data_IF_275634907451
#
_entry.id   IF_275634907451
#
_cell.length_a   1.000
_cell.length_b   1.000
_cell.length_c   1.000
_cell.angle_alpha   90.00
_cell.angle_beta   90.00
_cell.angle_gamma   90.00
#
_symmetry.space_group_name_H-M   'P 1'
#
loop_
_entity.id
_entity.type
_entity.pdbx_description
1 polymer ?
#
# COMPACT_ATOMS: atom_id res chain seq x y z
N UNK A 1 -8.09 -22.41 -33.31
CA UNK A 1 -8.38 -20.86 -32.92
C UNK A 1 -7.00 -20.54 -32.65
N UNK A 2 -7.15 -19.34 -33.13
CA UNK A 2 -6.53 -18.12 -33.48
C UNK A 2 -5.96 -17.65 -31.88
N UNK A 3 -4.40 -17.96 -31.57
CA UNK A 3 -3.72 -17.40 -30.32
C UNK A 3 -3.91 -16.15 -30.60
N UNK A 4 -4.83 -15.35 -29.04
CA UNK A 4 -4.21 -14.19 -29.35
C UNK A 4 -2.78 -14.04 -27.96
N UNK A 5 -1.84 -13.17 -28.40
CA UNK A 5 -0.56 -13.11 -27.87
C UNK A 5 -0.93 -13.17 -26.25
N UNK A 6 -0.63 -13.75 -25.67
CA UNK A 6 -0.91 -13.16 -24.01
C UNK A 6 -0.63 -12.09 -23.27
N UNK A 7 -0.17 -10.96 -24.01
CA UNK A 7 0.31 -9.68 -23.58
C UNK A 7 -1.07 -8.48 -23.61
N UNK A 8 -2.24 -9.03 -25.08
CA UNK A 8 -3.24 -8.38 -25.14
C UNK A 8 -3.90 -8.40 -23.94
N UNK A 9 -3.85 -10.01 -23.47
CA UNK A 9 -4.77 -10.25 -21.99
C UNK A 9 -4.15 -9.60 -20.78
N UNK A 10 -2.78 -9.11 -21.43
CA UNK A 10 -2.12 -8.30 -19.43
C UNK A 10 -2.74 -6.99 -19.72
N UNK A 11 -2.86 -6.16 -20.85
CA UNK A 11 -3.16 -5.11 -20.70
C UNK A 11 -5.29 -5.29 -20.94
N UNK A 12 -5.90 -6.58 -21.19
CA UNK A 12 -7.14 -6.16 -20.73
C UNK A 12 -7.62 -7.12 -19.63
N UNK A 13 -6.48 -7.46 -19.19
CA UNK A 13 -6.91 -8.29 -17.73
C UNK A 13 -6.68 -7.25 -16.31
N UNK A 14 -5.94 -6.02 -16.39
CA UNK A 14 -5.65 -4.81 -15.69
C UNK A 14 -6.81 -3.77 -16.37
N UNK A 15 -7.24 -3.87 -17.30
CA UNK A 15 -8.16 -3.06 -17.50
C UNK A 15 -9.72 -3.81 -17.20
N UNK A 16 -9.93 -4.78 -17.51
CA UNK A 16 -11.10 -5.90 -17.37
C UNK A 16 -11.70 -5.82 -15.48
N UNK A 17 -9.97 -6.12 -14.78
CA UNK A 17 -9.79 -6.12 -13.42
C UNK A 17 -11.09 -4.60 -12.79
N UNK A 18 -10.64 -3.49 -13.59
CA UNK A 18 -10.83 -2.27 -13.35
C UNK A 18 -12.56 -2.06 -13.64
N UNK A 19 -13.26 -2.96 -14.32
CA UNK A 19 -14.53 -2.82 -14.82
C UNK A 19 -15.86 -2.67 -13.92
N UNK A 20 -15.44 -3.90 -12.70
CA UNK A 20 -16.39 -4.50 -11.82
C UNK A 20 -16.78 -4.04 -10.22
N UNK A 21 -16.50 -2.77 -10.49
CA UNK A 21 -16.68 -2.37 -8.73
C UNK A 21 -17.80 -1.48 -8.67
N UNK A 22 -18.92 -2.16 -7.35
CA UNK A 22 -20.05 -1.08 -7.43
C UNK A 22 -19.18 -0.96 -5.59
N UNK A 23 -19.16 0.41 -5.70
CA UNK A 23 -18.61 1.07 -4.43
C UNK A 23 -19.95 1.05 -3.59
N UNK A 24 -19.36 0.26 -2.21
CA UNK A 24 -19.97 0.57 -0.92
C UNK A 24 -19.91 1.94 -0.67
N UNK A 25 -20.86 2.66 -0.67
CA UNK A 25 -20.94 4.20 -0.47
C UNK A 25 -20.53 4.43 0.48
N UNK A 26 -19.54 4.53 0.77
CA UNK A 26 -18.93 5.23 2.27
C UNK A 26 -19.30 6.55 2.47
N UNK A 27 -19.26 6.97 3.67
CA UNK A 27 -19.67 7.97 4.48
C UNK A 27 -18.62 8.71 4.36
N UNK A 28 -18.32 9.12 3.13
CA UNK A 28 -17.71 10.11 2.62
C UNK A 28 -17.23 11.40 3.07
N UNK A 29 -18.72 11.89 3.59
CA UNK A 29 -18.47 13.50 3.95
C UNK A 29 -17.80 13.70 5.48
N UNK A 30 -18.53 12.34 6.65
CA UNK A 30 -17.92 12.65 8.00
C UNK A 30 -16.02 12.11 8.39
N UNK A 31 -15.71 12.84 8.80
CA UNK A 31 -14.56 13.07 9.83
C UNK A 31 -14.76 11.31 10.65
N UNK A 32 -15.66 10.85 11.02
CA UNK A 32 -16.39 10.10 11.65
C UNK A 32 -16.85 8.79 11.38
N UNK A 33 -16.39 7.84 10.94
CA UNK A 33 -17.32 6.64 10.35
C UNK A 33 -18.48 6.42 11.82
N UNK A 34 -19.63 6.11 11.56
CA UNK A 34 -20.57 6.03 12.67
C UNK A 34 -20.66 4.81 13.01
N UNK A 35 -19.58 3.75 12.81
CA UNK A 35 -19.52 1.93 13.49
C UNK A 35 -18.46 1.98 14.35
N UNK A 36 -18.04 1.01 14.31
CA UNK A 36 -16.83 0.58 15.40
C UNK A 36 -15.54 1.34 15.04
N UNK A 37 -14.55 1.86 15.75
CA UNK A 37 -13.28 2.27 15.63
C UNK A 37 -12.11 1.70 16.68
N UNK A 38 -11.38 2.07 15.87
CA UNK A 38 -10.07 1.53 16.71
C UNK A 38 -9.72 2.47 17.32
N UNK A 39 -8.86 2.31 18.85
CA UNK A 39 -9.23 2.87 20.38
C UNK A 39 -7.87 3.82 20.21
N UNK A 40 -7.07 3.74 19.31
CA UNK A 40 -5.29 3.82 19.47
C UNK A 40 -5.58 5.39 18.99
N UNK A 41 -6.73 6.26 18.25
CA UNK A 41 -6.43 7.21 17.48
C UNK A 41 -7.09 8.32 18.41
N UNK A 42 -6.61 9.53 18.40
CA UNK A 42 -7.03 10.66 19.16
C UNK A 42 -8.06 11.57 18.45
N UNK A 43 -9.12 10.90 18.06
CA UNK A 43 -10.13 11.76 17.71
C UNK A 43 -10.53 13.08 17.47
N UNK A 44 -10.66 13.90 18.99
CA UNK A 44 -11.07 14.99 18.93
C UNK A 44 -9.91 15.71 18.33
N UNK A 45 -8.48 15.44 18.56
CA UNK A 45 -7.52 15.96 17.40
C UNK A 45 -7.63 16.00 16.42
N UNK A 46 -8.03 14.50 16.11
CA UNK A 46 -8.20 14.64 14.61
C UNK A 46 -8.96 15.52 13.88
N UNK A 47 -10.25 15.90 14.52
CA UNK A 47 -11.28 16.95 14.19
C UNK A 47 -10.83 18.16 14.45
N UNK A 48 -9.99 18.51 15.13
CA UNK A 48 -9.27 20.51 15.25
C UNK A 48 -8.36 20.35 13.92
N UNK A 49 -7.35 19.36 13.31
CA UNK A 49 -6.91 18.81 12.40
C UNK A 49 -7.27 19.18 11.00
N UNK A 50 -8.55 18.61 11.07
CA UNK A 50 -8.85 18.27 9.44
C UNK A 50 -9.52 19.56 9.71
N UNK A 51 -10.41 20.23 10.40
CA UNK A 51 -10.78 21.60 10.05
C UNK A 51 -9.56 22.74 9.80
N UNK A 52 -9.10 22.73 10.54
CA UNK A 52 -7.49 23.10 10.19
C UNK A 52 -6.99 23.24 9.21
N UNK A 53 -7.12 22.04 8.32
CA UNK A 53 -6.95 21.59 6.82
C UNK A 53 -7.09 21.67 6.14
N UNK A 54 -8.80 22.19 6.37
CA UNK A 54 -9.42 22.77 4.88
C UNK A 54 -10.00 24.45 4.99
N UNK A 55 -9.76 24.90 6.45
CA UNK A 55 -9.62 26.50 6.54
C UNK A 55 -11.03 26.54 7.22
N UNK A 56 -11.58 25.58 8.14
CA UNK A 56 -12.52 25.76 8.96
C UNK A 56 -12.50 25.77 9.95
N UNK A 57 -13.46 26.90 10.69
CA UNK A 57 -12.98 26.73 12.66
C UNK A 57 -13.05 25.75 13.42
N UNK A 58 -12.03 25.72 14.26
CA UNK A 58 -12.14 24.67 15.07
C UNK A 58 -13.46 24.77 15.90
N UNK A 59 -13.52 23.35 16.17
CA UNK A 59 -14.64 22.72 17.24
C UNK A 59 -14.34 23.38 18.56
N UNK A 60 -15.47 23.58 19.16
CA UNK A 60 -15.00 24.72 20.07
C UNK A 60 -14.39 23.92 21.83
N UNK A 61 -13.20 24.56 22.54
CA UNK A 61 -12.66 23.96 22.79
C UNK A 61 -11.79 23.23 22.41
N UNK A 62 -11.37 23.03 21.34
CA UNK A 62 -10.51 22.41 20.68
C UNK A 62 -9.37 23.01 20.02
N UNK A 63 -7.85 22.36 20.25
CA UNK A 63 -7.01 22.73 19.50
C UNK A 63 -6.14 21.96 18.86
N UNK A 64 -5.54 22.01 17.60
CA UNK A 64 -4.62 20.79 16.98
C UNK A 64 -3.40 20.73 17.35
N UNK A 65 -3.14 19.45 18.03
CA UNK A 65 -1.78 18.72 18.67
C UNK A 65 -0.72 19.14 18.40
N UNK A 66 0.22 19.60 18.68
CA UNK A 66 1.68 19.86 17.99
C UNK A 66 2.72 18.11 18.33
N UNK A 67 3.38 17.94 17.09
CA UNK A 67 4.07 16.82 16.87
C UNK A 67 5.46 16.66 18.37
N UNK A 68 4.96 16.02 18.90
CA UNK A 68 6.26 15.83 20.39
C UNK A 68 7.15 15.68 19.49
N UNK A 69 7.41 14.56 18.77
CA UNK A 69 8.93 14.68 18.44
C UNK A 69 8.48 14.17 16.64
N UNK A 70 9.13 14.50 15.63
CA UNK A 70 9.08 14.62 14.00
C UNK A 70 10.37 13.04 14.21
N UNK A 71 9.23 11.87 14.10
CA UNK A 71 10.41 10.77 14.14
C UNK A 71 11.16 9.96 12.37
N UNK A 72 11.73 9.58 12.49
CA UNK A 72 12.62 9.41 10.86
C UNK A 72 12.05 7.76 11.01
N UNK A 73 11.54 7.76 9.46
CA UNK A 73 11.64 6.46 8.70
C UNK A 73 12.78 6.23 7.99
N UNK A 74 13.65 4.99 8.06
CA UNK A 74 14.51 4.44 7.61
C UNK A 74 14.46 3.52 6.59
N UNK A 75 15.68 3.41 6.32
CA UNK A 75 15.89 2.43 4.81
C UNK A 75 16.17 0.58 6.28
N UNK A 76 15.41 -0.07 4.96
CA UNK A 76 15.58 -1.52 5.86
C UNK A 76 16.79 -2.25 6.31
N UNK A 77 17.64 -1.99 5.19
CA UNK A 77 19.39 -2.40 5.14
C UNK A 77 19.61 -1.78 6.11
N UNK A 78 19.91 0.01 6.84
CA UNK A 78 20.51 0.33 7.62
C UNK A 78 19.56 0.11 9.34
N UNK A 79 18.89 -0.47 9.24
CA UNK A 79 18.24 -1.13 10.69
C UNK A 79 19.24 -2.02 11.53
N UNK A 80 19.79 -2.34 12.53
CA UNK A 80 19.87 -3.31 13.46
C UNK A 80 19.05 -4.48 13.40
N UNK A 81 20.07 -6.03 13.70
CA UNK A 81 19.26 -6.88 13.51
C UNK A 81 17.81 -6.88 14.52
N UNK A 82 18.16 -6.49 15.96
CA UNK A 82 16.98 -6.22 17.09
C UNK A 82 15.89 -5.20 16.35
N UNK A 83 16.38 -4.20 15.83
CA UNK A 83 15.40 -3.23 15.22
C UNK A 83 13.93 -4.06 14.15
N UNK A 84 15.09 -4.44 13.11
CA UNK A 84 14.52 -5.89 12.27
C UNK A 84 13.38 -6.33 12.61
N UNK A 85 14.26 -7.35 13.74
CA UNK A 85 13.57 -8.12 14.88
C UNK A 85 11.86 -7.80 15.48
N UNK A 86 12.22 -6.23 16.13
CA UNK A 86 11.41 -5.78 16.77
C UNK A 86 9.94 -5.21 16.44
N UNK A 87 10.32 -4.73 14.41
CA UNK A 87 9.47 -4.83 13.45
C UNK A 87 8.91 -5.88 13.11
N UNK A 88 9.01 -6.98 13.12
CA UNK A 88 8.49 -8.49 12.58
C UNK A 88 7.72 -8.76 13.49
N UNK A 89 8.32 -8.53 14.74
CA UNK A 89 7.24 -8.61 16.53
C UNK A 89 6.49 -8.14 15.88
N UNK A 90 6.18 -6.71 16.22
CA UNK A 90 4.97 -5.95 16.27
C UNK A 90 4.06 -6.18 14.96
N UNK A 91 4.37 -6.57 13.72
CA UNK A 91 3.92 -7.25 12.25
C UNK A 91 2.60 -8.42 12.78
N UNK A 92 3.29 -9.28 13.63
CA UNK A 92 3.20 -10.80 14.00
C UNK A 92 1.68 -10.31 15.12
N UNK A 93 2.07 -9.02 15.97
CA UNK A 93 1.30 -8.87 17.11
C UNK A 93 -0.42 -8.34 16.56
N UNK A 94 -0.27 -7.77 15.64
CA UNK A 94 -1.48 -7.04 15.36
C UNK A 94 -2.08 -8.63 14.60
N UNK A 95 -1.58 -9.92 14.06
CA UNK A 95 -2.05 -10.66 13.67
C UNK A 95 -3.08 -11.47 14.84
N UNK A 96 -2.89 -11.55 16.40
CA UNK A 96 -3.38 -11.33 17.26
C UNK A 96 -4.19 -10.52 18.19
N UNK A 97 -4.09 -9.43 17.18
CA UNK A 97 -5.33 -7.98 18.43
C UNK A 97 -6.51 -8.25 17.66
N UNK A 98 -7.87 -7.76 18.10
CA UNK A 98 -9.21 -7.96 17.62
C UNK A 98 -8.93 -6.96 17.02
N UNK A 99 -9.87 -7.49 15.63
CA UNK A 99 -10.38 -6.46 14.55
C UNK A 99 -11.52 -5.43 15.05
N UNK A 100 -11.41 -5.25 16.02
CA UNK A 100 -12.44 -3.69 16.53
C UNK A 100 -13.66 -3.66 16.15
N UNK A 101 -14.33 -4.59 15.66
CA UNK A 101 -15.73 -4.65 14.68
C UNK A 101 -15.08 -4.03 13.07
N UNK A 102 -14.43 -3.67 12.97
CA UNK A 102 -14.27 -2.76 12.23
C UNK A 102 -14.19 -4.14 10.48
N UNK A 103 -14.00 -4.96 10.36
CA UNK A 103 -14.45 -6.03 9.48
C UNK A 103 -14.77 -7.55 10.38
N UNK A 104 -16.10 -7.47 10.72
CA UNK A 104 -16.81 -8.47 11.58
C UNK A 104 -16.68 -9.48 11.11
N UNK A 105 -16.41 -10.00 9.75
CA UNK A 105 -16.08 -11.33 9.09
C UNK A 105 -14.84 -11.91 9.43
N UNK A 106 -13.92 -11.18 10.07
CA UNK A 106 -12.24 -11.70 9.81
C UNK A 106 -12.03 -11.46 11.51
N UNK A 107 -11.22 -12.07 12.42
CA UNK A 107 -10.79 -12.09 13.63
C UNK A 107 -9.89 -10.87 13.72
N UNK A 108 -9.13 -10.33 13.24
CA UNK A 108 -7.71 -10.00 13.36
C UNK A 108 -7.71 -8.15 13.20
N UNK A 109 -7.31 -7.65 13.71
CA UNK A 109 -6.99 -6.02 13.19
C UNK A 109 -6.02 -6.14 12.11
N UNK A 110 -4.87 -6.83 11.93
CA UNK A 110 -4.81 -7.18 10.82
C UNK A 110 -5.25 -7.37 9.19
N UNK A 111 -6.53 -8.42 9.38
CA UNK A 111 -7.70 -8.81 8.71
C UNK A 111 -7.84 -7.18 8.36
N UNK A 112 -8.22 -6.69 9.20
CA UNK A 112 -9.04 -5.47 8.99
C UNK A 112 -8.33 -4.23 8.17
N UNK A 113 -7.10 -3.89 8.72
CA UNK A 113 -5.95 -3.25 7.09
C UNK A 113 -6.46 -3.92 5.94
N UNK A 114 -6.17 -5.62 5.86
CA UNK A 114 -6.15 -6.00 4.90
C UNK A 114 -7.66 -5.92 3.61
N UNK A 115 -9.18 -6.21 4.97
CA UNK A 115 -9.92 -5.81 4.17
C UNK A 115 -10.52 -4.46 4.11
N UNK A 116 -9.97 -3.28 4.14
CA UNK A 116 -10.33 -1.81 3.90
C UNK A 116 -9.57 -1.42 2.90
N UNK A 117 -8.05 -2.28 2.69
CA UNK A 117 -8.01 -1.89 1.59
C UNK A 117 -8.28 -3.38 0.33
N UNK A 118 -9.09 -4.45 0.68
CA UNK A 118 -9.79 -4.54 -0.51
C UNK A 118 -11.24 -3.87 -0.92
N UNK A 119 -12.03 -3.60 -0.18
CA UNK A 119 -13.31 -3.27 -0.27
C UNK A 119 -13.49 -2.29 -1.00
N UNK A 120 -12.14 -1.24 -1.31
CA UNK A 120 -12.38 0.21 -1.93
C UNK A 120 -11.03 0.10 -2.84
N UNK A 121 -10.04 -1.13 -2.90
CA UNK A 121 -8.99 -0.47 -3.96
C UNK A 121 -9.57 0.45 -5.37
N UNK A 122 -10.43 0.09 -5.82
CA UNK A 122 -11.01 0.98 -7.21
C UNK A 122 -10.88 2.37 -6.55
N UNK A 123 -11.55 2.34 -5.87
CA UNK A 123 -11.59 4.25 -5.24
C UNK A 123 -10.11 5.29 -4.88
N UNK A 124 -9.22 4.51 -4.68
CA UNK A 124 -7.96 5.02 -4.24
C UNK A 124 -6.59 4.70 -4.94
N UNK A 125 -6.71 3.31 -6.16
CA UNK A 125 -5.95 3.33 -7.21
C UNK A 125 -6.19 4.34 -8.52
N UNK A 126 -5.01 3.81 -8.90
CA UNK A 126 -4.78 5.12 -10.45
C UNK A 126 -5.64 6.51 -10.59
N UNK A 127 -5.21 7.20 -9.72
CA UNK A 127 -6.05 8.57 -8.96
C UNK A 127 -5.49 8.83 -8.02
N UNK A 128 -5.55 10.09 -8.00
CA UNK A 128 -5.39 11.14 -7.66
C UNK A 128 -5.03 10.86 -6.06
N UNK A 129 -6.30 10.25 -5.31
CA UNK A 129 -6.16 9.69 -3.81
C UNK A 129 -4.76 8.59 -3.60
N UNK A 130 -4.71 7.98 -4.52
CA UNK A 130 -3.55 7.02 -4.25
C UNK A 130 -2.51 6.83 -3.49
N UNK A 131 -1.78 8.50 -3.77
CA UNK A 131 -0.77 8.65 -3.00
C UNK A 131 -1.10 9.12 -1.46
N UNK A 132 -1.94 10.20 -0.87
CA UNK A 132 -2.32 10.40 0.13
C UNK A 132 -3.13 9.59 0.96
N UNK A 133 -3.96 8.28 0.51
CA UNK A 133 -4.36 7.55 0.83
C UNK A 133 -3.72 6.54 1.41
N UNK A 134 -2.18 6.16 0.40
CA UNK A 134 -1.34 4.81 0.99
C UNK A 134 -1.18 5.39 2.11
N UNK A 135 -0.38 6.77 1.76
CA UNK A 135 0.66 7.60 2.95
C UNK A 135 -0.10 7.18 4.52
N UNK A 136 -1.40 7.69 4.40
CA UNK A 136 -2.08 7.53 5.48
C UNK A 136 -2.42 5.97 6.18
N UNK A 137 -2.52 5.52 5.32
CA UNK A 137 -2.73 3.89 5.14
C UNK A 137 -1.65 3.18 6.11
N UNK A 138 -0.44 3.43 5.60
CA UNK A 138 0.91 3.15 6.43
C UNK A 138 0.93 3.93 7.37
N UNK A 139 1.03 5.19 7.81
CA UNK A 139 0.30 5.79 8.97
C UNK A 139 -0.41 5.22 10.08
N UNK A 140 -1.81 4.72 9.62
CA UNK A 140 -2.77 4.59 10.64
C UNK A 140 -2.10 2.59 11.09
N UNK A 141 -1.45 1.74 9.77
CA UNK A 141 -0.26 0.66 10.57
C UNK A 141 0.54 1.20 11.35
N UNK A 142 1.58 1.97 11.36
CA UNK A 142 2.72 2.40 12.19
C UNK A 142 2.16 2.74 13.76
N UNK A 143 0.72 3.78 13.91
CA UNK A 143 0.37 3.79 15.05
C UNK A 143 -0.40 2.62 15.90
N UNK A 144 -1.11 1.86 14.80
CA UNK A 144 -1.85 0.21 15.49
C UNK A 144 -0.20 -0.13 15.70
N UNK A 145 0.80 -0.27 15.67
CA UNK A 145 1.88 -1.07 15.66
C UNK A 145 2.97 -0.73 16.93
N UNK A 146 2.78 1.02 16.87
CA UNK A 146 3.13 1.26 18.45
C UNK A 146 2.21 1.74 19.64
N UNK A 147 1.18 1.91 19.22
CA UNK A 147 0.07 1.69 20.48
C UNK A 147 -0.44 0.64 20.83
N UNK A 148 -0.50 -0.43 20.13
CA UNK A 148 -1.30 -1.17 19.86
C UNK A 148 -0.88 -2.67 20.90
N UNK A 149 0.79 -2.91 19.83
CA UNK A 149 2.09 -3.66 20.31
C UNK A 149 3.07 -3.45 20.33
N UNK A 150 3.40 -2.28 21.44
CA UNK A 150 4.33 -1.50 21.88
C UNK A 150 5.47 -1.61 21.02
N UNK A 151 5.59 -1.14 19.68
CA UNK A 151 6.66 -0.60 18.80
C UNK A 151 7.48 0.51 19.26
N UNK A 152 8.51 0.28 19.36
CA UNK A 152 9.44 1.99 19.76
C UNK A 152 10.45 1.91 18.28
N UNK A 153 11.06 0.45 17.37
CA UNK A 153 11.52 1.17 16.50
C UNK A 153 11.20 2.21 15.37
N UNK A 154 12.30 2.34 14.27
CA UNK A 154 11.53 3.82 13.75
C UNK A 154 11.07 3.06 12.44
N UNK A 155 10.47 3.23 11.83
CA UNK A 155 9.12 2.75 10.63
C UNK A 155 10.05 2.94 9.45
N UNK A 156 10.19 1.39 9.23
CA UNK A 156 11.36 1.29 7.79
C UNK A 156 10.34 1.28 6.22
N UNK A 157 11.40 1.72 5.57
CA UNK A 157 10.82 1.55 4.11
C UNK A 157 12.01 0.74 3.02
N UNK A 158 11.33 0.05 1.86
CA UNK A 158 12.74 -0.89 1.39
C UNK A 158 12.85 -0.74 0.04
N UNK A 159 13.90 0.51 -0.47
CA UNK A 159 14.77 0.60 -1.34
C UNK A 159 14.85 0.06 -2.22
N UNK A 160 13.91 -0.08 -3.19
CA UNK A 160 14.32 -1.66 -4.11
C UNK A 160 14.70 -1.14 -5.14
N UNK A 161 14.69 0.45 -5.56
CA UNK A 161 16.09 0.95 -6.63
C UNK A 161 17.26 0.47 -6.10
N UNK A 162 17.86 0.16 -4.87
CA UNK A 162 19.54 -0.45 -4.68
C UNK A 162 19.32 -2.02 -5.10
N UNK A 163 18.14 -2.93 -5.32
CA UNK A 163 18.32 -4.26 -5.88
C UNK A 163 17.35 -3.91 -7.03
N UNK A 164 17.59 -2.87 -8.34
CA UNK A 164 16.32 -2.68 -9.33
C UNK A 164 17.18 -4.19 -10.68
N UNK A 165 18.68 -4.18 -10.48
CA UNK A 165 19.00 -5.36 -11.60
C UNK A 165 19.11 -6.78 -10.91
N UNK A 166 18.20 -7.11 -9.53
CA UNK A 166 18.32 -8.25 -9.14
C UNK A 166 17.46 -8.09 -8.15
N UNK A 167 15.82 -7.82 -8.11
CA UNK A 167 14.78 -7.54 -7.21
C UNK A 167 14.64 -8.82 -6.50
N UNK A 168 14.51 -9.97 -6.74
CA UNK A 168 14.56 -10.88 -6.04
C UNK A 168 15.53 -11.19 -5.01
N UNK A 169 16.80 -11.02 -5.30
CA UNK A 169 17.86 -11.04 -4.41
C UNK A 169 17.91 -10.27 -3.16
N UNK A 170 17.23 -9.27 -3.01
CA UNK A 170 17.04 -8.18 -2.08
C UNK A 170 16.95 -9.10 -0.73
N UNK A 171 18.06 -8.18 0.24
CA UNK A 171 17.88 -8.75 1.32
C UNK A 171 16.58 -8.69 2.14
N UNK A 172 15.60 -8.05 1.72
CA UNK A 172 14.50 -7.75 2.57
C UNK A 172 13.70 -9.80 2.31
N UNK A 173 13.96 -9.97 1.36
CA UNK A 173 13.53 -11.80 1.21
C UNK A 173 14.35 -12.72 1.85
N UNK A 174 15.44 -12.24 2.63
CA UNK A 174 16.37 -13.64 3.70
C UNK A 174 15.43 -14.21 4.41
N UNK A 175 16.10 -15.86 3.96
CA UNK A 175 15.22 -16.67 4.93
C UNK A 175 15.36 -17.06 6.18
N UNK A 176 16.12 -15.65 7.13
CA UNK A 176 16.18 -15.69 8.90
C UNK A 176 15.11 -15.67 9.23
N UNK A 177 14.92 -16.66 10.37
CA UNK A 177 13.71 -16.63 10.86
C UNK A 177 13.50 -15.45 11.64
N UNK A 178 14.02 -14.33 11.93
CA UNK A 178 13.92 -13.26 12.96
C UNK A 178 13.49 -12.01 12.25
N UNK A 179 14.44 -11.64 11.15
CA UNK A 179 14.58 -10.85 9.88
C UNK A 179 14.16 -10.68 9.16
N UNK A 180 13.84 -11.55 8.65
CA UNK A 180 13.74 -11.86 6.70
C UNK A 180 12.42 -11.98 6.49
N UNK A 181 11.95 -11.50 5.17
CA UNK A 181 10.12 -11.45 4.81
C UNK A 181 10.09 -13.06 3.99
N UNK A 182 11.24 -13.50 4.15
CA UNK A 182 11.19 -14.84 3.27
C UNK A 182 11.09 -14.57 1.45
N UNK A 183 11.51 -15.99 1.29
CA UNK A 183 11.36 -16.10 -0.47
C UNK A 183 9.80 -16.03 -0.22
N UNK A 184 9.49 -16.82 -1.72
CA UNK A 184 8.13 -17.97 -1.92
C UNK A 184 8.13 -19.27 -1.63
N UNK A 185 9.37 -19.54 -1.41
CA UNK A 185 9.38 -20.87 -0.34
C UNK A 185 9.18 -22.37 -1.83
N UNK A 186 9.32 -23.25 -1.53
CA UNK A 186 9.51 -24.92 -2.19
C UNK A 186 8.13 -25.07 -2.59
N UNK A 187 7.47 -25.13 -1.68
CA UNK A 187 5.92 -25.72 -1.90
C UNK A 187 4.84 -24.94 -2.18
N UNK A 188 4.86 -25.51 -3.43
CA UNK A 188 3.18 -25.10 -4.26
C UNK A 188 2.08 -25.39 -3.47
N UNK A 189 1.33 -24.37 -4.08
CA UNK A 189 -0.35 -24.33 -3.40
C UNK A 189 -1.42 -24.13 -4.29
N UNK A 190 -2.43 -25.01 -4.09
CA UNK A 190 -3.87 -24.33 -5.13
C UNK A 190 -4.91 -24.49 -4.00
N UNK A 191 -5.70 -23.12 -3.48
CA UNK A 191 -6.39 -23.26 -2.50
C UNK A 191 -7.69 -22.20 -3.41
N UNK A 192 -8.42 -22.94 -3.78
CA UNK A 192 -9.76 -22.63 -4.08
C UNK A 192 -9.27 -21.95 -5.56
N UNK A 193 -7.94 -22.20 -6.18
CA UNK A 193 -7.87 -21.94 -7.59
C UNK A 193 -6.85 -20.48 -7.39
N UNK A 194 -6.63 -20.28 -6.14
CA UNK A 194 -5.26 -19.29 -5.94
C UNK A 194 -3.88 -20.20 -5.93
N UNK A 195 -2.85 -20.15 -6.94
CA UNK A 195 -1.87 -20.37 -7.36
C UNK A 195 -0.85 -20.38 -6.69
N UNK A 196 0.56 -20.54 -6.08
CA UNK A 196 1.52 -19.89 -5.67
C UNK A 196 2.66 -21.13 -5.01
N UNK A 197 3.06 -20.42 -4.43
CA UNK A 197 4.02 -21.04 -3.67
C UNK A 197 4.07 -20.71 -2.19
N UNK A 198 3.80 -21.15 -0.92
CA UNK A 198 3.51 -21.10 0.82
C UNK A 198 4.81 -20.45 0.61
N UNK A 199 5.06 -19.11 1.56
CA UNK A 199 5.97 -18.66 2.03
C UNK A 199 6.50 -19.75 3.86
N UNK A 200 7.66 -20.37 3.11
CA UNK A 200 8.15 -21.37 4.36
C UNK A 200 8.95 -21.07 5.22
N UNK A 201 9.94 -19.73 5.03
CA UNK A 201 11.33 -19.48 5.56
C UNK A 201 11.15 -17.91 5.60
N UNK A 202 11.69 -17.17 6.47
CA UNK A 202 12.16 -16.13 7.34
C UNK A 202 10.99 -16.19 8.38
N UNK A 203 10.91 -14.67 8.87
CA UNK A 203 9.84 -14.23 9.79
C UNK A 203 8.22 -14.74 9.79
N UNK A 204 7.83 -15.02 8.56
CA UNK A 204 6.67 -15.25 8.27
C UNK A 204 6.45 -16.67 7.73
N UNK A 205 7.39 -17.38 8.11
CA UNK A 205 7.05 -18.89 7.54
C UNK A 205 5.63 -19.31 8.51
N UNK A 206 5.17 -19.70 7.06
CA UNK A 206 3.88 -20.87 7.24
C UNK A 206 2.75 -19.43 7.90
N UNK A 207 3.26 -18.66 7.73
CA UNK A 207 1.33 -17.53 8.10
C UNK A 207 0.48 -17.78 7.37
N UNK A 208 -0.67 -17.66 8.35
CA UNK A 208 -1.53 -17.98 7.56
C UNK A 208 -2.72 -16.63 7.44
N UNK A 209 -3.52 -16.39 6.54
CA UNK A 209 -4.11 -15.49 5.63
C UNK A 209 -5.57 -15.51 5.97
N UNK A 210 -6.84 -14.48 6.08
CA UNK A 210 -8.21 -14.87 6.13
C UNK A 210 -8.89 -14.59 4.80
N UNK A 211 -8.31 -13.71 4.18
CA UNK A 211 -9.11 -12.79 3.02
C UNK A 211 -8.07 -13.14 1.62
N UNK A 212 -8.64 -13.64 0.85
CA UNK A 212 -10.40 -13.95 0.78
C UNK A 212 -11.33 -15.22 1.18
N UNK A 213 -10.06 -16.36 1.13
CA UNK A 213 -10.51 -17.58 2.47
C UNK A 213 -9.15 -17.56 2.78
N UNK A 214 -9.31 -18.26 3.96
CA UNK A 214 -8.21 -19.25 5.14
C UNK A 214 -6.95 -19.72 4.19
N UNK A 215 -6.04 -19.05 3.82
CA UNK A 215 -4.82 -20.10 3.66
C UNK A 215 -3.80 -19.74 3.73
N UNK A 216 -2.63 -19.90 4.06
CA UNK A 216 -1.20 -20.06 3.47
C UNK A 216 -0.66 -18.62 2.72
N UNK A 217 -0.48 -17.62 3.56
CA UNK A 217 0.65 -16.66 2.89
C UNK A 217 1.58 -16.91 1.80
N UNK A 218 1.13 -17.07 -0.03
CA UNK A 218 1.54 -17.22 -1.34
C UNK A 218 2.46 -16.17 -1.92
N UNK A 219 3.38 -16.41 -2.28
CA UNK A 219 3.80 -15.85 -3.48
C UNK A 219 4.36 -16.30 -4.39
N UNK A 220 4.92 -15.80 -5.86
CA UNK A 220 5.18 -16.30 -6.93
C UNK A 220 6.18 -15.80 -7.68
N UNK A 221 7.63 -16.26 -7.03
CA UNK A 221 8.70 -15.34 -8.03
C UNK A 221 8.84 -16.08 -9.16
N UNK A 222 8.38 -17.04 -9.83
CA UNK A 222 8.65 -17.74 -11.28
C UNK A 222 7.79 -17.22 -12.12
N UNK A 223 6.50 -16.56 -11.66
CA UNK A 223 5.25 -16.33 -12.79
C UNK A 223 5.90 -15.58 -13.81
N UNK A 224 6.89 -15.30 -13.60
CA UNK A 224 7.55 -14.23 -14.86
C UNK A 224 7.93 -15.11 -15.88
N UNK A 225 9.16 -15.90 -15.57
CA UNK A 225 9.76 -16.98 -16.12
C UNK A 225 8.55 -17.30 -17.30
N UNK A 226 7.71 -17.97 -16.88
CA UNK A 226 6.79 -18.19 -18.25
C UNK A 226 5.73 -17.09 -18.66
N UNK A 227 5.78 -15.99 -18.27
CA UNK A 227 5.01 -14.95 -19.08
C UNK A 227 6.28 -14.23 -19.96
N UNK A 228 7.60 -14.04 -19.60
CA UNK A 228 8.81 -13.50 -20.64
C UNK A 228 9.54 -14.29 -20.66
N UNK A 229 9.34 -15.62 -21.60
CA UNK A 229 10.14 -16.42 -22.38
C UNK A 229 11.41 -16.13 -22.95
N UNK A 230 11.28 -15.02 -23.81
CA UNK A 230 12.52 -14.29 -24.30
C UNK A 230 13.44 -13.73 -23.79
N UNK A 231 12.76 -13.04 -22.47
CA UNK A 231 13.81 -12.42 -21.66
C UNK A 231 13.62 -10.70 -21.87
N UNK A 232 12.30 -10.35 -23.21
CA UNK A 232 12.50 -8.81 -23.63
C UNK A 232 11.97 -8.21 -22.37
N UNK A 233 11.25 -8.58 -21.11
CA UNK A 233 11.14 -8.13 -20.33
C UNK A 233 11.57 -8.27 -18.89
N UNK A 234 12.56 -9.16 -18.48
CA UNK A 234 13.34 -10.02 -17.51
C UNK A 234 13.85 -9.14 -16.59
N UNK A 235 15.11 -8.44 -16.47
CA UNK A 235 15.77 -7.61 -15.62
C UNK A 235 14.63 -6.44 -15.92
N UNK A 236 13.89 -6.13 -16.38
CA UNK A 236 13.48 -4.79 -16.98
C UNK A 236 12.46 -4.31 -16.29
N UNK A 237 11.45 -5.21 -15.53
CA UNK A 237 10.86 -4.53 -14.51
C UNK A 237 11.48 -3.64 -13.56
N UNK A 238 13.05 -4.03 -13.28
CA UNK A 238 13.71 -3.54 -12.57
C UNK A 238 13.67 -1.44 -12.92
N UNK A 239 14.16 -1.86 -14.03
CA UNK A 239 14.02 -0.66 -14.82
C UNK A 239 12.75 0.70 -14.77
N UNK A 240 11.45 -0.07 -14.26
CA UNK A 240 10.22 0.80 -13.97
C UNK A 240 10.77 1.63 -12.63
N UNK A 241 11.90 0.89 -12.16
CA UNK A 241 11.91 0.96 -10.28
C UNK A 241 13.22 1.79 -10.02
N UNK A 242 14.11 1.76 -11.66
CA UNK A 242 15.33 2.29 -11.42
C UNK A 242 16.09 3.57 -10.81
N UNK A 243 17.19 3.82 -10.81
CA UNK A 243 17.22 5.49 -10.41
C UNK A 243 17.01 6.27 -11.27
N UNK A 244 16.55 6.19 -12.90
CA UNK A 244 16.52 6.87 -13.66
C UNK A 244 14.69 7.12 -13.67
N UNK A 245 14.03 5.69 -13.40
CA UNK A 245 12.41 6.08 -12.99
C UNK A 245 12.20 6.98 -12.13
N UNK A 246 12.68 6.89 -11.02
CA UNK A 246 12.85 7.65 -9.60
C UNK A 246 13.34 9.16 -10.04
N UNK A 247 14.27 9.45 -10.93
CA UNK A 247 14.52 10.50 -11.17
C UNK A 247 13.68 11.39 -11.98
N UNK A 248 12.84 10.51 -12.81
CA UNK A 248 11.80 11.20 -13.72
C UNK A 248 10.90 11.56 -12.79
N UNK A 249 10.07 10.46 -12.14
CA UNK A 249 9.09 10.91 -11.00
C UNK A 249 9.34 12.15 -10.32
N UNK A 250 10.95 12.28 -9.73
CA UNK A 250 11.12 13.34 -9.19
C UNK A 250 11.32 14.70 -10.11
N UNK A 251 11.10 15.03 -10.55
CA UNK A 251 11.64 15.61 -12.32
C UNK A 251 10.02 16.29 -12.45
N UNK A 252 8.70 15.10 -11.88
CA UNK A 252 7.39 15.92 -12.74
C UNK A 252 7.14 17.43 -12.37
N UNK A 253 6.21 17.43 -12.98
CA UNK A 253 5.86 19.31 -12.74
C UNK A 253 4.41 19.47 -12.09
N UNK A 254 3.87 18.50 -12.14
CA UNK A 254 2.50 18.08 -12.12
C UNK A 254 2.29 17.12 -10.97
N UNK A 255 1.72 16.91 -10.32
CA UNK A 255 0.93 16.00 -9.32
C UNK A 255 0.42 14.87 -10.69
N UNK A 256 -0.35 14.70 -11.62
CA UNK A 256 -1.02 13.99 -12.18
C UNK A 256 0.36 13.07 -13.02
N UNK A 257 1.45 14.27 -13.38
CA UNK A 257 2.75 13.50 -13.69
C UNK A 257 3.56 12.41 -13.09
N UNK A 258 3.61 12.62 -11.69
CA UNK A 258 4.13 12.30 -10.51
C UNK A 258 3.55 10.91 -10.48
N UNK A 259 1.94 10.76 -10.42
CA UNK A 259 1.40 9.56 -9.81
C UNK A 259 1.58 8.52 -11.57
N UNK A 260 1.35 8.99 -12.24
CA UNK A 260 1.49 8.72 -13.58
C UNK A 260 3.32 7.43 -13.63
N UNK A 261 3.71 8.51 -13.16
CA UNK A 261 5.20 7.87 -12.96
C UNK A 261 5.36 6.47 -12.19
N UNK A 262 4.61 6.91 -11.20
CA UNK A 262 4.38 6.11 -9.53
C UNK A 262 3.57 4.75 -9.85
N UNK A 263 2.77 4.93 -10.26
CA UNK A 263 1.71 3.78 -10.82
C UNK A 263 2.02 3.28 -12.14
N UNK A 264 2.51 3.79 -13.43
CA UNK A 264 2.64 3.50 -14.06
C UNK A 264 1.56 3.46 -15.36
N UNK A 265 0.52 4.13 -14.74
CA UNK A 265 -0.76 4.52 -15.88
C UNK A 265 0.18 4.99 -17.66
N UNK A 266 0.66 5.60 -17.50
CA UNK A 266 1.22 6.67 -18.37
C UNK A 266 2.26 5.32 -19.66
N UNK A 267 2.39 3.96 -18.73
CA UNK A 267 2.89 2.42 -19.95
C UNK A 267 1.92 2.20 -20.38
N UNK A 268 1.75 1.31 -21.36
CA UNK A 268 0.49 0.19 -21.71
C UNK A 268 0.81 -0.79 -20.78
N UNK A 269 1.79 -0.99 -20.26
CA UNK A 269 1.63 -2.60 -19.14
C UNK A 269 1.16 -1.92 -17.95
N UNK A 270 1.03 -0.74 -17.46
CA UNK A 270 0.69 -0.06 -15.90
C UNK A 270 1.96 -0.49 -15.49
N UNK A 271 3.15 -0.72 -15.25
CA UNK A 271 4.71 -0.72 -14.83
C UNK A 271 5.33 0.57 -14.17
N UNK A 272 4.94 0.72 -12.97
CA UNK A 272 6.02 1.83 -12.47
C UNK A 272 6.75 0.99 -11.01
N UNK A 273 6.72 2.80 -10.39
CA UNK A 273 7.64 2.19 -8.94
C UNK A 273 6.50 1.71 -7.87
N UNK A 274 5.48 1.40 -7.88
CA UNK A 274 4.44 1.18 -7.06
C UNK A 274 3.68 -0.61 -7.66
N UNK A 275 3.18 -0.44 -9.02
CA UNK A 275 3.00 -1.80 -9.56
C UNK A 275 3.52 -2.99 -9.65
N UNK A 276 5.01 -2.66 -10.07
CA UNK A 276 6.32 -3.61 -10.69
C UNK A 276 6.79 -4.88 -9.56
N UNK A 277 6.83 -3.94 -8.29
CA UNK A 277 7.14 -4.67 -6.74
C UNK A 277 6.33 -5.76 -6.92
N UNK A 278 4.56 -5.48 -6.41
CA UNK A 278 3.24 -5.76 -6.93
C UNK A 278 3.46 -7.08 -7.47
N UNK A 279 3.79 -6.92 -8.63
CA UNK A 279 3.85 -7.78 -9.82
C UNK A 279 4.57 -9.13 -9.66
N UNK A 280 5.93 -8.54 -9.16
CA UNK A 280 7.02 -9.45 -9.25
C UNK A 280 6.86 -10.10 -8.25
N UNK A 281 6.67 -10.14 -6.83
CA UNK A 281 6.64 -11.09 -5.78
C UNK A 281 5.38 -12.10 -6.23
N UNK A 282 4.08 -11.65 -6.86
CA UNK A 282 2.93 -12.52 -7.31
C UNK A 282 2.23 -13.02 -5.85
N UNK A 283 1.00 -13.81 -5.92
CA UNK A 283 0.82 -14.66 -4.66
C UNK A 283 -0.46 -13.30 -4.02
N UNK A 284 -0.32 -13.22 -2.67
CA UNK A 284 -0.97 -12.63 -1.45
C UNK A 284 -0.85 -11.19 -2.22
N UNK A 285 0.43 -11.17 -2.67
CA UNK A 285 0.98 -9.69 -2.95
C UNK A 285 0.40 -9.02 -3.90
N UNK A 286 -0.42 -9.70 -4.48
CA UNK A 286 -1.50 -9.26 -5.97
C UNK A 286 -0.82 -9.50 -7.35
N UNK A 287 0.09 -9.99 -7.68
CA UNK A 287 0.57 -10.23 -8.68
C UNK A 287 -0.64 -10.02 -9.66
N UNK A 288 -0.67 -10.00 -11.06
CA UNK A 288 -1.91 -10.21 -12.31
C UNK A 288 -1.57 -11.69 -12.28
N UNK A 289 -2.88 -12.07 -12.29
CA UNK A 289 -3.25 -13.53 -12.67
C UNK A 289 -3.51 -14.51 -11.47
N UNK A 290 -3.00 -13.82 -10.37
CA UNK A 290 -3.35 -14.99 -8.86
C UNK A 290 -4.45 -15.07 -8.89
N UNK A 291 -5.86 -14.17 -9.31
CA UNK A 291 -6.93 -14.45 -9.21
C UNK A 291 -7.80 -14.77 -10.18
N UNK A 292 -7.14 -14.99 -11.53
CA UNK A 292 -7.84 -15.17 -12.52
C UNK A 292 -9.06 -16.27 -13.55
N UNK A 293 -8.93 -17.13 -12.62
CA UNK A 293 -9.18 -18.73 -12.65
C UNK A 293 -10.48 -18.70 -11.41
N UNK A 294 -10.49 -17.92 -10.87
CA UNK A 294 -11.26 -18.10 -9.36
C UNK A 294 -12.55 -16.60 -9.76
N UNK A 295 -13.37 -17.17 -8.31
CA UNK A 295 -14.84 -16.38 -8.27
C UNK A 295 -14.59 -14.49 -7.66
N UNK A 296 -13.01 -14.60 -7.25
CA UNK A 296 -12.97 -13.10 -6.70
C UNK A 296 -12.15 -12.26 -7.87
N UNK A 297 -12.09 -13.19 -9.21
CA UNK A 297 -11.61 -12.29 -10.60
C UNK A 297 -12.93 -11.76 -10.87
N UNK A 298 -12.22 -10.25 -11.13
CA UNK A 298 -11.06 -9.22 -11.12
C UNK A 298 -11.22 -8.32 -9.72
N UNK A 299 -12.46 -8.55 -8.89
CA UNK A 299 -12.65 -7.90 -8.07
C UNK A 299 -11.98 -7.53 -5.97
N UNK A 300 -10.60 -8.74 -6.20
CA UNK A 300 -10.02 -8.50 -5.21
C UNK A 300 -8.43 -8.10 -5.25
N UNK A 301 -8.20 -7.22 -4.39
CA UNK A 301 -6.83 -6.64 -4.31
C UNK A 301 -6.57 -7.07 -2.74
N UNK A 302 -5.42 -7.87 -1.86
CA UNK A 302 -5.12 -8.12 -1.23
C UNK A 302 -4.00 -8.34 -0.75
N UNK A 303 -3.09 -7.38 -1.34
CA UNK A 303 -1.74 -7.16 -0.83
C UNK A 303 -1.07 -7.00 0.26
N UNK A 304 -2.21 -6.14 1.08
CA UNK A 304 -1.51 -6.30 2.26
C UNK A 304 -1.60 -7.27 3.01
N UNK A 305 -2.22 -8.55 2.54
CA UNK A 305 -2.00 -9.85 3.44
C UNK A 305 -0.64 -10.23 3.27
N UNK A 306 0.64 -9.39 2.64
CA UNK A 306 1.76 -9.80 2.51
C UNK A 306 2.45 -8.68 3.51
N UNK A 307 2.94 -9.39 4.84
CA UNK A 307 3.58 -7.98 5.69
C UNK A 307 4.88 -7.01 4.45
N UNK A 308 4.97 -7.44 3.25
CA UNK A 308 6.39 -6.78 2.54
C UNK A 308 5.59 -5.34 2.02
N UNK A 309 3.95 -5.39 1.83
CA UNK A 309 3.21 -4.50 1.40
C UNK A 309 3.67 -2.75 2.16
N UNK A 310 3.38 -2.91 3.41
CA UNK A 310 3.53 -2.05 4.74
C UNK A 310 5.36 -1.17 4.40
N UNK A 311 6.53 -1.76 3.61
CA UNK A 311 7.92 -1.49 3.99
C UNK A 311 7.88 -1.13 2.16
N UNK A 312 7.11 -1.51 1.62
CA UNK A 312 7.00 -1.05 -0.09
C UNK A 312 6.14 0.10 -0.26
N UNK A 313 5.28 0.20 0.51
CA UNK A 313 4.46 1.39 0.59
C UNK A 313 4.93 3.12 1.26
N UNK A 314 5.54 2.34 2.40
CA UNK A 314 6.64 3.56 2.86
C UNK A 314 7.63 4.02 2.27
N UNK A 315 7.92 3.48 0.87
CA UNK A 315 9.45 3.71 -0.25
C UNK A 315 8.34 4.56 -0.69
N UNK A 316 7.17 4.20 -1.35
CA UNK A 316 6.26 4.72 -2.21
C UNK A 316 5.83 6.09 -1.43
N UNK A 317 6.10 6.06 -0.71
CA UNK A 317 5.56 7.61 0.10
C UNK A 317 6.52 7.78 0.19
N UNK A 318 7.94 7.85 0.89
CA UNK A 318 9.76 8.42 0.56
C UNK A 318 9.31 8.95 -0.76
N UNK A 319 9.18 8.77 -1.76
CA UNK A 319 9.39 9.17 -3.44
C UNK A 319 8.32 10.19 -3.36
N UNK A 320 7.07 10.01 -3.01
CA UNK A 320 6.36 11.01 -2.70
C UNK A 320 6.55 12.29 -2.06
N UNK A 321 6.90 12.00 -0.54
CA UNK A 321 7.70 13.11 0.18
C UNK A 321 8.81 14.05 -0.59
N UNK A 322 9.59 13.21 -1.29
CA UNK A 322 10.92 13.74 -2.06
C UNK A 322 10.43 14.40 -3.26
N UNK A 323 9.63 14.43 -3.83
CA UNK A 323 8.98 15.25 -4.73
C UNK A 323 8.46 16.60 -3.75
N UNK A 324 7.54 16.25 -2.80
CA UNK A 324 7.18 17.54 -2.29
C UNK A 324 8.14 18.13 -1.56
N UNK A 325 9.37 17.85 -1.45
CA UNK A 325 10.19 18.79 -0.95
C UNK A 325 11.26 19.51 -1.64
N UNK A 326 10.60 19.66 -2.93
CA UNK A 326 11.00 20.20 -4.44
C UNK A 326 10.52 21.91 -4.21
N UNK A 327 11.06 22.91 -4.42
CA UNK A 327 10.24 23.98 -4.31
C UNK A 327 9.04 24.07 -5.00
N UNK A 328 8.05 24.51 -3.91
CA UNK A 328 6.95 24.79 -4.57
C UNK A 328 5.70 23.16 -4.77
N UNK A 329 6.16 22.27 -4.22
CA UNK A 329 5.41 20.75 -4.56
C UNK A 329 4.88 20.80 -3.36
N UNK A 330 5.02 20.98 -1.81
CA UNK A 330 4.68 20.26 -1.16
C UNK A 330 3.16 20.77 -0.91
N UNK A 331 2.12 21.65 -1.39
CA UNK A 331 0.68 21.62 -1.16
C UNK A 331 0.13 21.07 -2.49
N UNK A 332 1.18 20.83 -3.89
CA UNK A 332 -0.01 20.94 -4.91
C UNK A 332 -0.32 19.53 -5.09
N UNK A 333 -1.71 19.28 -5.36
CA UNK A 333 -2.33 18.35 -5.70
C UNK A 333 -3.62 18.45 -6.89
N UNK A 334 -3.95 17.88 -7.39
CA UNK A 334 -4.46 17.40 -8.13
C UNK A 334 -4.87 16.28 -9.31
N UNK A 335 -5.50 16.16 -10.10
CA UNK A 335 -5.83 14.62 -11.06
C UNK A 335 -7.11 14.35 -10.73
N UNK A 336 -7.79 13.17 -11.78
CA UNK A 336 -9.00 12.14 -11.93
C UNK A 336 -9.23 11.91 -10.42
N UNK A 337 -11.01 11.94 -10.48
CA UNK A 337 -11.20 10.60 -9.07
C UNK A 337 -11.64 9.37 -9.56
N UNK A 338 -12.49 9.15 -10.12
CA UNK A 338 -13.13 8.17 -11.26
C UNK A 338 -11.62 7.66 -11.84
N UNK A 339 -11.60 6.24 -11.98
CA UNK A 339 -11.10 5.51 -12.66
C UNK A 339 -11.54 5.68 -14.35
N UNK A 340 -12.33 5.48 -14.28
CA UNK A 340 -13.88 5.15 -15.03
C UNK A 340 -13.70 5.98 -15.91
N UNK A 341 -13.69 7.63 -15.36
CA UNK A 341 -13.10 8.95 -16.03
C UNK A 341 -12.13 9.42 -15.98
N UNK A 342 -10.99 9.67 -16.38
CA UNK A 342 -9.34 9.62 -16.45
C UNK A 342 -9.18 11.42 -17.05
N UNK A 343 -10.59 12.11 -17.08
CA UNK A 343 -10.86 13.67 -17.64
C UNK A 343 -11.34 13.68 -16.95
N UNK A 344 -11.98 13.17 -15.48
CA UNK A 344 -12.60 14.00 -14.56
C UNK A 344 -11.29 14.40 -13.70
N UNK A 345 -10.86 15.69 -13.32
CA UNK A 345 -9.71 16.42 -12.94
C UNK A 345 -10.67 16.95 -11.35
N UNK A 346 -11.64 16.15 -10.85
CA UNK A 346 -12.58 16.96 -9.89
C UNK A 346 -12.32 16.75 -8.79
N UNK A 347 -10.31 16.08 -8.64
CA UNK A 347 -9.86 16.04 -6.90
C UNK A 347 -10.19 17.01 -6.39
N UNK A 348 -10.44 17.53 -5.12
CA UNK A 348 -9.89 18.34 -3.97
C UNK A 348 -9.09 18.03 -2.70
N UNK A 349 -8.39 18.97 -2.18
CA UNK A 349 -7.36 18.79 -1.30
C UNK A 349 -8.57 18.70 -0.12
N UNK A 350 -9.87 18.92 -0.13
CA UNK A 350 -10.95 19.33 0.69
C UNK A 350 -11.42 17.72 0.76
N UNK A 351 -11.47 16.95 0.15
CA UNK A 351 -11.76 15.60 -0.27
C UNK A 351 -11.61 14.60 0.77
N UNK A 352 -12.33 13.71 1.74
CA UNK A 352 -12.03 12.78 2.42
C UNK A 352 -11.88 11.71 1.96
N UNK A 353 -10.08 11.18 2.59
CA UNK A 353 -10.26 9.66 2.77
C UNK A 353 -10.95 8.60 3.50
N UNK A 354 -11.44 7.85 2.70
CA UNK A 354 -12.55 6.79 3.76
C UNK A 354 -11.60 5.92 4.21
N UNK A 355 -11.32 5.18 5.68
CA UNK A 355 -10.82 4.62 6.28
C UNK A 355 -11.66 3.40 7.08
N UNK A 356 -12.95 3.67 7.10
CA UNK A 356 -14.23 2.95 7.40
C UNK A 356 -14.23 2.05 8.76
N UNK A 357 -13.35 3.01 9.70
CA UNK A 357 -13.71 2.81 10.88
C UNK A 357 -11.82 2.60 11.44
N UNK A 358 -11.48 1.72 10.60
CA UNK A 358 -9.34 1.90 10.87
C UNK A 358 -9.20 2.78 11.11
N UNK A 359 -9.53 3.64 11.14
CA UNK A 359 -8.97 5.39 11.28
C UNK A 359 -10.04 6.53 10.72
N UNK A 360 -9.50 7.95 11.31
CA UNK A 360 -10.34 8.82 10.84
C UNK A 360 -10.38 8.92 9.07
N UNK A 361 -10.96 9.74 8.85
CA UNK A 361 -11.15 10.02 7.30
C UNK A 361 -10.57 11.38 6.92
N UNK A 362 -9.28 11.93 7.15
CA UNK A 362 -8.93 12.85 7.14
C UNK A 362 -8.76 13.53 5.71
N UNK A 363 -9.11 14.92 5.27
CA UNK A 363 -9.26 15.92 4.29
C UNK A 363 -7.86 15.22 3.80
N UNK A 364 -7.58 15.23 2.01
CA UNK A 364 -6.67 15.36 1.59
C UNK A 364 -5.54 16.05 2.29
N UNK A 365 -5.64 17.67 1.88
CA UNK A 365 -4.50 18.12 2.68
C UNK A 365 -4.34 18.41 4.12
N UNK A 366 -4.56 17.59 4.78
CA UNK A 366 -4.23 16.95 5.96
C UNK A 366 -2.76 16.14 5.94
N UNK A 367 -3.27 15.23 4.79
CA UNK A 367 -2.18 14.14 4.82
C UNK A 367 -0.86 14.54 3.63
N UNK A 368 -1.04 15.82 3.39
CA UNK A 368 0.57 16.36 1.82
C UNK A 368 1.34 16.72 3.06
N UNK A 369 1.46 16.88 4.13
CA UNK A 369 2.78 17.13 4.99
C UNK A 369 3.22 16.09 6.21
N UNK A 370 3.67 15.20 5.96
CA UNK A 370 4.28 14.87 7.13
C UNK A 370 4.55 14.58 8.50
N UNK A 371 5.32 15.88 8.50
CA UNK A 371 6.04 16.71 10.05
C UNK A 371 4.69 17.29 10.44
N UNK A 372 3.85 17.31 10.06
CA UNK A 372 2.07 17.72 10.55
C UNK A 372 1.58 17.25 11.40
N UNK A 373 1.18 17.62 12.55
CA UNK A 373 0.31 16.43 13.56
C UNK A 373 -0.99 16.17 12.15
N UNK A 374 -1.37 15.08 12.62
CA UNK A 374 -0.82 13.78 13.72
C UNK A 374 0.39 12.93 12.77
N UNK A 375 1.00 12.80 12.07
CA UNK A 375 1.65 11.51 11.29
C UNK A 375 3.17 12.17 11.91
N UNK A 376 3.78 13.73 11.95
CA UNK A 376 4.28 13.54 12.66
C UNK A 376 5.82 12.94 12.27
N UNK A 377 5.96 12.64 11.08
CA UNK A 377 7.13 11.96 10.53
C UNK A 377 8.04 12.30 9.00
N UNK A 378 9.37 12.01 8.94
CA UNK A 378 9.80 12.32 8.00
C UNK A 378 10.70 11.10 7.16
N UNK A 379 12.08 11.46 6.46
CA UNK A 379 12.44 10.04 5.93
C UNK A 379 13.91 10.05 5.70
#
# INVERSE_FOLDING_TARGET
MLGLPSFVFIGLVVAQALLAVRSVQADNDSLYHNGPRVPFVDYPGMAAASAQAIGEPLPYGQHVPECKAVKKRVEWRTLTYDQKKDYMRAIKCLQNKPDYGISPQYPTLYDAFVWVHTTNWTDYHLNAWFMPWHRWFVWIHSEAMEKVCDYSGPVPYWNYTADYQNFLESPIFSSDPNIGFGSHGNTAVNVSGLIGFKVDNGAFANMKVNIPVTHYLTRNFSAWKTLDPTGQYGVAFGETFSPAAVARALSSNKFSDLEAAIEGFDNTLHLGIHNSPHFFSSGDWTGPFWTNNTQWFPQIAVAPNDPIFWIHHAYVDQVFWSWQQKPGKQWLFNGNIPWDDPTDNSAKATDRLPFFGLGPNPPINLTLKTENWPMCYTY
#
